data_IF_920305313361
#
_entry.id   IF_920305313361
#
_cell.length_a   1.000
_cell.length_b   1.000
_cell.length_c   1.000
_cell.angle_alpha   90.00
_cell.angle_beta   90.00
_cell.angle_gamma   90.00
#
_symmetry.space_group_name_H-M   'P 1'
#
loop_
_entity.id
_entity.type
_entity.pdbx_description
1 polymer ?
#
# COMPACT_ATOMS: atom_id res chain seq x y z
N UNK A 1 15.75 -0.57 -20.89
CA UNK A 1 14.82 -1.67 -21.54
C UNK A 1 13.20 -1.30 -21.44
N UNK A 2 12.83 -0.22 -21.27
CA UNK A 2 11.53 0.39 -21.35
C UNK A 2 10.67 -0.06 -20.35
N UNK A 3 10.75 -1.64 -19.82
CA UNK A 3 10.05 -1.90 -19.17
C UNK A 3 9.46 -1.07 -17.82
N UNK A 4 9.96 -0.44 -16.67
CA UNK A 4 9.62 0.57 -16.00
C UNK A 4 8.42 1.32 -16.72
N UNK A 5 8.42 1.68 -17.62
CA UNK A 5 8.01 2.87 -18.36
C UNK A 5 6.53 2.03 -18.68
N UNK A 6 6.47 0.54 -19.17
CA UNK A 6 5.36 0.21 -19.88
C UNK A 6 4.70 -0.37 -18.57
N UNK A 7 5.01 -0.75 -17.63
CA UNK A 7 4.83 -1.56 -16.24
C UNK A 7 3.89 -0.15 -15.47
N UNK A 8 4.24 1.01 -15.67
CA UNK A 8 3.88 2.12 -14.76
C UNK A 8 2.51 2.12 -15.41
N UNK A 9 1.29 2.44 -13.90
CA UNK A 9 0.27 2.45 -14.85
C UNK A 9 -0.11 3.67 -14.66
N UNK A 10 0.89 4.63 -14.47
CA UNK A 10 0.47 6.41 -14.82
C UNK A 10 0.95 6.68 -16.36
N UNK A 11 0.99 5.92 -17.30
CA UNK A 11 1.49 5.60 -18.93
C UNK A 11 -0.14 5.43 -19.05
N UNK A 12 -0.03 4.09 -19.85
CA UNK A 12 -1.45 4.12 -20.60
C UNK A 12 -1.65 2.72 -19.47
N UNK A 13 -2.78 3.27 -19.57
CA UNK A 13 -3.77 1.86 -18.36
C UNK A 13 -4.95 1.40 -18.54
N UNK A 14 -4.93 -0.10 -19.25
CA UNK A 14 -5.95 -0.51 -20.61
C UNK A 14 -7.11 -0.73 -19.56
N UNK A 15 -7.94 0.37 -19.25
CA UNK A 15 -8.70 0.23 -17.69
C UNK A 15 -10.48 -1.26 -18.47
N UNK A 16 -10.38 -0.90 -19.72
CA UNK A 16 -11.60 -1.98 -20.09
C UNK A 16 -11.09 -3.37 -20.04
N UNK A 17 -9.89 -3.86 -20.49
CA UNK A 17 -9.09 -4.93 -20.44
C UNK A 17 -8.71 -5.39 -19.24
N UNK A 18 -8.07 -4.79 -18.34
CA UNK A 18 -8.50 -4.66 -16.73
C UNK A 18 -9.76 -5.10 -15.70
N UNK A 19 -10.82 -4.77 -16.46
CA UNK A 19 -12.10 -4.71 -16.30
C UNK A 19 -12.58 -6.39 -16.56
N UNK A 20 -12.23 -6.66 -18.14
CA UNK A 20 -12.14 -7.77 -18.27
C UNK A 20 -11.57 -8.94 -17.50
N UNK A 21 -11.01 -8.40 -17.41
CA UNK A 21 -10.01 -9.54 -16.26
C UNK A 21 -10.43 -9.81 -14.90
N UNK A 22 -11.32 -8.83 -14.30
CA UNK A 22 -11.74 -8.77 -12.81
C UNK A 22 -13.10 -9.04 -12.48
N UNK A 23 -14.00 -9.39 -13.43
CA UNK A 23 -15.30 -10.00 -13.45
C UNK A 23 -16.13 -10.35 -14.67
N UNK A 24 -16.02 -11.70 -14.72
CA UNK A 24 -17.26 -12.56 -15.31
C UNK A 24 -18.21 -13.34 -14.14
N UNK A 25 -18.87 -12.81 -12.58
CA UNK A 25 -19.72 -13.47 -12.25
C UNK A 25 -21.09 -12.53 -11.32
N UNK A 26 -21.98 -13.50 -11.01
CA UNK A 26 -23.15 -13.12 -10.84
C UNK A 26 -22.61 -12.65 -9.43
N UNK A 27 -22.19 -12.88 -8.44
CA UNK A 27 -21.54 -12.57 -7.35
C UNK A 27 -20.44 -11.25 -7.05
N UNK A 28 -20.29 -10.54 -8.15
CA UNK A 28 -19.51 -9.19 -8.07
C UNK A 28 -20.37 -7.97 -8.32
N UNK A 29 -20.67 -7.51 -7.18
CA UNK A 29 -20.97 -5.91 -6.62
C UNK A 29 -20.40 -5.10 -7.89
N UNK A 30 -20.71 -4.02 -8.26
CA UNK A 30 -20.06 -2.68 -8.43
C UNK A 30 -20.41 -1.23 -7.87
N UNK A 31 -19.98 -0.76 -7.31
CA UNK A 31 -20.61 1.01 -7.13
C UNK A 31 -19.53 1.57 -8.22
N UNK A 32 -19.88 2.76 -8.77
CA UNK A 32 -18.86 3.32 -9.64
C UNK A 32 -17.55 4.10 -8.77
N UNK A 33 -17.70 4.42 -7.41
CA UNK A 33 -16.43 5.30 -6.21
C UNK A 33 -15.77 4.09 -6.01
N UNK A 34 -16.08 2.96 -6.15
CA UNK A 34 -15.26 1.87 -5.15
C UNK A 34 -14.89 1.09 -6.02
N UNK A 35 -15.32 0.33 -7.30
CA UNK A 35 -14.87 -0.27 -8.37
C UNK A 35 -15.92 -1.81 -8.02
N UNK A 36 -15.37 -2.99 -8.42
CA UNK A 36 -16.06 -4.48 -8.19
C UNK A 36 -15.64 -4.79 -6.80
N UNK A 37 -16.29 -5.58 -6.63
CA UNK A 37 -16.43 -6.15 -4.85
C UNK A 37 -17.77 -7.28 -4.64
N UNK A 38 -16.94 -7.89 -3.78
CA UNK A 38 -18.19 -9.12 -3.62
C UNK A 38 -18.58 -8.55 -2.03
N UNK A 39 -18.14 -8.25 -0.92
CA UNK A 39 -18.32 -7.56 0.21
C UNK A 39 -17.33 -6.44 0.85
N UNK A 40 -18.27 -5.84 1.51
CA UNK A 40 -17.99 -4.76 2.56
C UNK A 40 -18.45 -4.87 3.87
N UNK A 41 -17.25 -4.83 4.71
CA UNK A 41 -16.96 -4.64 6.17
C UNK A 41 -16.25 -3.81 7.00
N UNK A 42 -16.56 -3.20 7.93
CA UNK A 42 -16.14 -2.78 8.99
C UNK A 42 -15.32 -3.32 9.65
N UNK A 43 -13.88 -3.29 10.12
CA UNK A 43 -13.30 -4.46 10.81
C UNK A 43 -12.16 -3.90 11.63
N UNK A 44 -11.66 -4.23 12.92
CA UNK A 44 -10.63 -4.16 13.48
C UNK A 44 -9.73 -5.52 14.27
N UNK A 45 -8.40 -5.76 14.05
CA UNK A 45 -7.86 -6.42 14.68
C UNK A 45 -8.33 -6.90 16.18
N UNK A 46 -7.84 -8.07 16.46
CA UNK A 46 -7.97 -8.39 17.89
C UNK A 46 -6.71 -8.90 18.56
N UNK A 47 -5.91 -9.45 17.25
CA UNK A 47 -4.10 -9.50 18.04
C UNK A 47 -3.30 -8.07 18.39
N UNK A 48 -3.19 -8.37 20.10
CA UNK A 48 -3.16 -7.15 20.65
C UNK A 48 -1.84 -6.25 20.28
N UNK A 49 -0.58 -7.07 19.49
CA UNK A 49 0.41 -6.54 19.23
C UNK A 49 0.49 -5.75 18.33
N UNK A 50 -0.77 -6.18 16.88
CA UNK A 50 -0.87 -5.40 15.71
C UNK A 50 -1.29 -3.92 16.52
N UNK A 51 -2.44 -4.20 17.06
CA UNK A 51 -3.34 -2.81 18.00
C UNK A 51 -2.92 -2.02 18.28
N UNK A 52 -1.68 -2.09 18.68
CA UNK A 52 -0.81 -1.19 19.37
C UNK A 52 -0.08 -0.09 18.49
N UNK A 53 0.16 -0.70 17.11
CA UNK A 53 1.00 -0.13 16.62
C UNK A 53 0.74 0.17 15.03
N UNK A 54 -0.42 -0.26 14.44
CA UNK A 54 -1.48 -0.69 13.59
C UNK A 54 -1.65 1.20 12.86
N UNK A 55 -2.27 1.46 11.84
CA UNK A 55 -2.56 2.89 11.49
C UNK A 55 -3.91 3.26 12.19
N UNK A 56 -4.76 1.89 11.42
CA UNK A 56 -6.06 2.36 11.83
C UNK A 56 -6.59 0.95 12.02
N UNK A 57 -7.53 0.21 11.91
CA UNK A 57 -8.06 -0.90 12.39
C UNK A 57 -6.76 -2.17 11.97
N UNK A 58 -5.75 -2.39 11.73
CA UNK A 58 -4.56 -3.08 11.84
C UNK A 58 -4.79 -4.25 10.89
N UNK A 59 -6.00 -4.01 9.45
CA UNK A 59 -6.51 -5.47 8.89
C UNK A 59 -5.40 -6.08 8.25
N UNK A 60 -4.85 -4.88 7.67
CA UNK A 60 -3.70 -5.62 6.75
C UNK A 60 -2.84 -6.51 7.32
N UNK A 61 -1.89 -5.76 8.29
CA UNK A 61 -1.31 -6.76 9.31
C UNK A 61 -1.57 -7.84 9.51
N UNK A 62 -3.01 -7.78 10.09
CA UNK A 62 -3.67 -9.29 10.56
C UNK A 62 -4.33 -9.96 9.30
N UNK A 63 -4.23 -9.74 8.18
CA UNK A 63 -4.29 -11.01 6.91
C UNK A 63 -3.16 -11.34 6.82
N UNK A 64 -1.97 -10.56 6.87
CA UNK A 64 -0.68 -11.14 6.74
C UNK A 64 -0.46 -12.18 7.67
N UNK A 65 -0.86 -11.76 9.27
CA UNK A 65 -0.38 -12.51 10.24
C UNK A 65 -1.13 -13.87 10.09
N UNK A 66 -2.57 -14.17 9.57
CA UNK A 66 -3.83 -14.97 9.26
C UNK A 66 -2.71 -16.23 8.33
N UNK A 67 -2.51 -15.38 7.22
CA UNK A 67 -1.93 -15.98 6.43
C UNK A 67 -0.76 -17.13 6.33
N UNK A 68 0.40 -15.95 7.02
CA UNK A 68 1.47 -17.00 7.86
C UNK A 68 0.91 -18.32 8.37
N UNK A 69 0.21 -17.57 9.62
CA UNK A 69 0.00 -18.77 10.55
C UNK A 69 -0.99 -20.04 9.59
N UNK A 70 -1.57 -19.87 9.03
CA UNK A 70 -2.05 -21.00 7.88
C UNK A 70 -1.40 -21.03 7.18
N UNK A 71 -0.15 -20.90 6.58
CA UNK A 71 0.80 -21.36 5.92
C UNK A 71 0.59 -21.27 4.65
N UNK A 72 -0.38 -20.27 3.99
CA UNK A 72 -0.78 -19.90 2.83
C UNK A 72 0.00 -18.72 2.08
N UNK A 73 0.99 -18.50 2.68
CA UNK A 73 2.02 -17.59 2.29
C UNK A 73 3.55 -17.98 2.71
N UNK A 74 3.78 -18.03 2.05
CA UNK A 74 5.90 -18.37 2.89
C UNK A 74 6.46 -17.11 2.61
N UNK A 75 5.95 -15.81 1.96
CA UNK A 75 6.74 -14.33 1.64
C UNK A 75 5.63 -13.59 1.72
N UNK A 76 6.19 -12.38 2.20
CA UNK A 76 5.36 -10.80 1.95
C UNK A 76 5.77 -9.82 1.29
N UNK A 77 5.52 -9.11 0.69
CA UNK A 77 5.79 -7.79 0.24
C UNK A 77 5.26 -6.80 0.83
N UNK A 78 6.41 -6.00 1.45
CA UNK A 78 5.68 -4.82 2.27
C UNK A 78 6.46 -3.42 2.22
N UNK A 79 6.58 -2.59 2.97
CA UNK A 79 7.71 -1.49 3.12
C UNK A 79 7.70 -1.46 4.73
N UNK A 80 8.72 -1.01 5.29
CA UNK A 80 9.20 -0.65 6.72
C UNK A 80 9.88 1.14 6.70
N UNK A 81 10.03 1.22 8.00
CA UNK A 81 11.26 2.16 7.80
C UNK A 81 12.45 1.69 7.52
N UNK A 82 13.40 2.72 7.16
CA UNK A 82 14.79 2.38 7.11
C UNK A 82 15.45 3.15 7.67
N UNK A 83 16.57 2.72 7.61
CA UNK A 83 17.65 3.90 8.72
C UNK A 83 17.48 4.96 8.95
N UNK A 84 16.63 5.64 8.01
CA UNK A 84 16.62 7.17 7.73
C UNK A 84 14.78 7.69 7.95
N UNK A 85 14.84 7.97 9.36
CA UNK A 85 13.54 8.25 9.75
C UNK A 85 12.75 8.89 8.81
N UNK A 86 11.45 8.40 9.03
CA UNK A 86 10.70 8.64 7.95
C UNK A 86 11.03 8.44 6.42
N UNK A 87 11.86 7.74 5.93
CA UNK A 87 11.81 7.13 4.65
C UNK A 87 11.75 5.98 4.56
N UNK A 88 10.72 5.07 4.03
CA UNK A 88 10.26 3.75 3.83
C UNK A 88 11.40 2.96 2.69
N UNK A 89 11.24 1.96 2.92
CA UNK A 89 11.62 1.10 1.85
C UNK A 89 10.96 -0.32 2.10
N UNK A 90 11.35 -1.05 0.76
CA UNK A 90 10.91 -1.98 0.32
C UNK A 90 11.76 -3.01 1.86
N UNK A 91 10.46 -4.56 2.16
CA UNK A 91 10.76 -5.33 2.79
C UNK A 91 10.22 -6.71 2.82
N UNK A 92 10.85 -7.88 2.02
CA UNK A 92 10.76 -9.24 1.89
C UNK A 92 10.25 -9.72 3.43
N UNK A 93 9.03 -9.55 3.83
CA UNK A 93 8.56 -10.34 5.15
C UNK A 93 8.90 -11.75 5.09
N UNK A 94 9.58 -12.19 5.99
CA UNK A 94 9.91 -13.31 5.84
C UNK A 94 9.34 -14.41 7.17
N UNK A 95 8.51 -14.00 8.07
CA UNK A 95 7.04 -14.19 8.72
C UNK A 95 6.63 -13.22 9.80
N UNK A 96 5.53 -14.01 10.66
CA UNK A 96 5.07 -12.65 11.56
C UNK A 96 5.44 -11.81 12.51
N UNK A 97 6.66 -11.77 12.70
CA UNK A 97 7.20 -10.76 13.99
C UNK A 97 7.32 -9.50 13.05
N UNK A 98 8.29 -9.94 11.69
CA UNK A 98 8.47 -9.02 10.42
C UNK A 98 7.12 -8.12 10.19
N UNK A 99 6.09 -8.63 10.35
CA UNK A 99 5.04 -7.69 9.77
C UNK A 99 4.98 -6.68 10.90
N UNK A 100 5.28 -6.35 12.27
CA UNK A 100 5.16 -5.27 12.84
C UNK A 100 6.31 -4.12 12.31
N UNK A 101 6.86 -4.36 11.53
CA UNK A 101 8.26 -3.64 10.94
C UNK A 101 7.45 -2.70 9.93
N UNK A 102 6.01 -3.11 9.08
CA UNK A 102 5.50 -2.60 8.42
C UNK A 102 4.45 -1.88 8.75
N UNK A 103 4.40 -1.91 9.78
CA UNK A 103 2.85 -0.91 10.45
C UNK A 103 3.10 0.33 10.51
N UNK A 104 1.94 1.09 10.75
CA UNK A 104 1.86 2.58 10.36
C UNK A 104 1.89 3.12 9.12
N UNK A 105 1.17 3.84 8.28
CA UNK A 105 1.59 4.97 7.37
C UNK A 105 2.76 5.21 7.08
N UNK A 106 3.33 5.63 6.29
CA UNK A 106 4.74 6.09 5.90
C UNK A 106 3.90 7.07 4.06
N UNK A 107 3.62 8.28 4.52
CA UNK A 107 2.92 8.95 2.94
C UNK A 107 4.33 9.08 2.09
N UNK A 108 5.23 8.51 2.41
CA UNK A 108 6.74 8.95 1.31
C UNK A 108 6.91 7.56 0.25
N UNK A 109 6.70 8.13 -0.86
CA UNK A 109 6.88 7.37 -2.06
C UNK A 109 8.21 5.84 -2.22
N UNK A 110 7.79 4.52 -2.10
CA UNK A 110 8.30 3.24 -1.79
C UNK A 110 8.38 2.55 -2.98
N UNK A 111 9.64 2.26 -3.62
CA UNK A 111 8.92 1.52 -4.52
C UNK A 111 9.41 -0.20 -4.33
N UNK A 112 8.16 -0.25 -3.70
CA UNK A 112 7.83 -2.22 -3.09
C UNK A 112 8.30 -2.89 -4.07
N UNK A 113 7.69 -2.71 -5.32
CA UNK A 113 7.80 -4.12 -6.39
C UNK A 113 9.04 -4.09 -6.87
N UNK A 114 9.95 -3.39 -6.42
CA UNK A 114 11.30 -3.06 -7.63
C UNK A 114 11.90 -4.12 -6.93
N UNK A 115 11.72 -5.16 -5.71
CA UNK A 115 12.36 -6.74 -5.61
C UNK A 115 11.97 -7.71 -5.98
N UNK A 116 11.05 -7.54 -6.51
CA UNK A 116 10.34 -8.73 -7.33
C UNK A 116 11.44 -9.18 -8.61
N UNK A 117 12.50 -8.27 -9.26
CA UNK A 117 13.32 -8.67 -9.76
C UNK A 117 14.53 -9.60 -9.11
N UNK A 118 14.21 -9.59 -7.62
CA UNK A 118 15.55 -10.33 -7.21
C UNK A 118 15.31 -10.82 -6.23
N UNK A 119 13.60 -11.47 -6.43
CA UNK A 119 13.41 -12.65 -5.20
C UNK A 119 13.54 -14.16 -6.30
N UNK A 120 14.01 -15.23 -5.30
CA UNK A 120 14.91 -16.33 -6.26
C UNK A 120 13.43 -16.67 -6.93
N UNK A 121 14.31 -17.63 -8.07
CA UNK A 121 13.21 -18.45 -8.79
C UNK A 121 12.21 -19.51 -8.24
N UNK A 122 12.89 -20.09 -6.75
CA UNK A 122 12.15 -21.26 -5.84
C UNK A 122 10.61 -21.25 -5.68
N UNK A 123 10.03 -22.07 -6.13
CA UNK A 123 9.03 -21.76 -6.00
C UNK A 123 8.13 -21.35 -4.46
N UNK A 124 7.47 -20.09 -4.48
CA UNK A 124 7.42 -19.93 -3.31
C UNK A 124 5.54 -19.01 -3.35
N UNK A 125 4.99 -18.73 -2.34
CA UNK A 125 3.78 -18.72 -2.47
C UNK A 125 3.88 -16.95 -1.46
N UNK A 126 3.99 -15.78 -2.43
CA UNK A 126 4.09 -14.63 -2.55
C UNK A 126 2.37 -13.87 -2.15
N UNK A 127 2.42 -12.90 -1.05
CA UNK A 127 1.76 -12.17 -0.36
C UNK A 127 2.56 -10.60 -0.94
N UNK A 128 1.60 -9.88 -1.54
CA UNK A 128 1.98 -8.36 -1.81
C UNK A 128 1.26 -7.52 -1.01
N UNK A 129 1.32 -6.63 -0.31
CA UNK A 129 0.90 -5.33 0.23
C UNK A 129 1.26 -4.38 -0.44
N UNK A 130 0.73 -3.15 -1.14
CA UNK A 130 0.39 -2.07 -1.81
C UNK A 130 -0.54 -1.12 -2.16
N UNK A 131 -0.32 -0.31 -2.51
CA UNK A 131 -1.41 0.99 -2.50
C UNK A 131 -1.92 1.02 -4.22
N UNK A 132 -2.87 1.42 -4.43
CA UNK A 132 -4.00 1.44 -5.93
C UNK A 132 -2.74 1.24 -7.15
N UNK A 133 -1.34 2.06 -7.32
CA UNK A 133 -0.67 1.77 -8.80
C UNK A 133 -0.16 0.79 -8.59
N UNK A 134 0.36 0.36 -7.70
CA UNK A 134 1.12 -1.37 -7.46
C UNK A 134 0.03 -2.28 -7.85
N UNK A 135 -0.92 -2.29 -7.24
CA UNK A 135 -2.19 -3.40 -8.08
C UNK A 135 -2.49 -2.91 -9.11
N UNK A 136 -2.45 -1.96 -10.06
CA UNK A 136 -2.18 -2.03 -11.36
C UNK A 136 -0.96 -2.22 -11.88
N UNK A 137 0.27 -2.20 -11.76
CA UNK A 137 1.29 -1.90 -11.86
C UNK A 137 1.47 -4.14 -11.91
N UNK A 138 0.74 -4.85 -11.16
CA UNK A 138 1.00 -6.55 -11.26
C UNK A 138 -0.19 -6.85 -11.96
N UNK A 139 -1.34 -6.20 -12.24
CA UNK A 139 -2.36 -6.45 -13.48
C UNK A 139 -1.90 -6.46 -14.30
N UNK A 140 -1.25 -5.14 -14.54
CA UNK A 140 -0.88 -4.46 -16.29
C UNK A 140 0.58 -5.59 -16.43
N UNK A 141 1.54 -6.10 -15.79
CA UNK A 141 2.51 -6.71 -15.94
C UNK A 141 1.91 -8.20 -15.61
N UNK A 142 0.67 -8.59 -15.02
CA UNK A 142 -0.07 -10.53 -16.19
C UNK A 142 -0.74 -10.17 -17.46
N UNK A 143 -0.98 -8.78 -17.95
CA UNK A 143 -2.12 -8.51 -18.82
C UNK A 143 -0.79 -8.97 -20.05
N UNK A 144 0.48 -8.46 -20.04
CA UNK A 144 1.53 -8.42 -20.94
C UNK A 144 2.58 -9.16 -20.87
N UNK A 145 2.08 -10.15 -20.17
CA UNK A 145 2.89 -11.68 -19.84
C UNK A 145 4.22 -11.15 -19.65
N UNK A 146 4.63 -10.46 -18.31
CA UNK A 146 6.24 -9.83 -18.14
C UNK A 146 6.99 -11.05 -17.81
N UNK A 147 7.83 -11.21 -18.23
CA UNK A 147 8.84 -12.61 -17.67
C UNK A 147 9.47 -12.56 -16.09
N UNK A 148 9.07 -12.01 -15.17
CA UNK A 148 9.85 -11.86 -13.84
C UNK A 148 8.84 -13.12 -13.20
N UNK A 149 9.84 -14.08 -13.13
CA UNK A 149 9.74 -15.39 -12.20
C UNK A 149 8.57 -14.93 -11.25
N UNK A 150 8.88 -13.84 -9.96
CA UNK A 150 8.70 -14.01 -8.85
C UNK A 150 6.61 -13.30 -8.78
N UNK A 151 6.78 -12.76 -10.10
CA UNK A 151 4.88 -12.53 -10.34
C UNK A 151 4.11 -13.73 -10.38
N UNK A 152 4.36 -14.78 -11.01
CA UNK A 152 3.57 -15.83 -11.01
C UNK A 152 3.51 -16.61 -9.48
N UNK A 153 4.17 -15.99 -8.96
CA UNK A 153 4.70 -16.39 -7.14
C UNK A 153 3.57 -15.92 -6.24
N UNK A 154 2.88 -14.75 -7.00
CA UNK A 154 1.52 -13.92 -6.30
C UNK A 154 0.65 -14.57 -6.12
N UNK A 155 -0.11 -14.80 -5.01
CA UNK A 155 -1.14 -15.68 -4.34
C UNK A 155 -1.86 -15.05 -4.30
N UNK A 156 -1.34 -13.83 -3.66
CA UNK A 156 -2.06 -12.68 -2.55
C UNK A 156 -1.91 -11.63 -2.94
N UNK A 157 -2.81 -10.54 -3.11
CA UNK A 157 -2.74 -9.11 -3.43
C UNK A 157 -3.45 -8.28 -2.29
N UNK A 158 -2.76 -7.51 -1.43
CA UNK A 158 -3.99 -6.83 -0.26
C UNK A 158 -3.60 -5.42 -0.69
N UNK A 159 -4.92 -4.92 -1.21
CA UNK A 159 -4.73 -3.20 -1.72
C UNK A 159 -4.90 -2.32 -0.34
N UNK A 160 -4.37 -1.49 0.17
CA UNK A 160 -4.58 -0.26 0.84
C UNK A 160 -5.15 1.03 0.24
N UNK A 161 -6.18 1.62 0.69
CA UNK A 161 -6.18 3.02 -0.20
C UNK A 161 -5.39 4.04 0.26
N UNK A 162 -5.14 5.00 -0.87
CA UNK A 162 -3.97 5.65 -1.13
C UNK A 162 -4.92 7.15 -1.76
N UNK A 163 -5.02 8.04 -1.20
CA UNK A 163 -4.92 9.15 -1.94
C UNK A 163 -4.02 10.03 -2.43
N UNK A 164 -3.03 9.98 -1.89
CA UNK A 164 -1.72 11.23 -1.95
C UNK A 164 -0.68 10.58 -1.08
N UNK A 165 0.63 11.04 -2.10
CA UNK A 165 1.80 9.93 -1.78
C UNK A 165 3.06 11.47 -1.81
N UNK A 166 3.81 11.57 -1.07
CA UNK A 166 4.80 12.54 -1.30
C UNK A 166 6.45 11.55 -1.77
N UNK A 167 7.10 13.01 -2.39
CA UNK A 167 8.43 12.64 -2.02
C UNK A 167 9.08 12.48 -0.60
N UNK A 168 10.38 12.18 -0.48
CA UNK A 168 10.96 12.65 0.79
C UNK A 168 10.83 13.93 1.52
N UNK A 169 11.37 14.83 0.30
CA UNK A 169 11.72 15.75 0.81
C UNK A 169 10.59 16.93 0.89
N UNK A 170 9.26 16.29 0.13
CA UNK A 170 8.51 17.32 0.57
C UNK A 170 7.33 16.62 2.00
N UNK A 171 7.72 15.65 2.72
CA UNK A 171 7.68 15.38 4.03
C UNK A 171 8.52 16.05 5.06
N UNK A 172 9.55 16.25 4.89
CA UNK A 172 10.65 17.20 5.40
C UNK A 172 10.36 18.39 5.32
N UNK A 173 9.27 18.73 4.24
CA UNK A 173 9.00 20.10 4.61
C UNK A 173 8.20 20.29 5.17
N UNK A 174 7.05 19.61 5.12
CA UNK A 174 6.08 19.38 6.10
C UNK A 174 6.41 19.86 7.49
N UNK A 175 7.88 18.66 7.76
CA UNK A 175 8.13 18.93 9.08
C UNK A 175 9.02 20.06 9.44
N UNK A 176 9.69 21.02 8.59
CA UNK A 176 10.25 22.08 8.49
C UNK A 176 8.87 23.20 8.98
N UNK A 177 7.97 23.23 8.63
CA UNK A 177 6.88 24.48 8.20
C UNK A 177 5.85 23.88 9.60
N UNK A 178 5.76 22.64 10.21
CA UNK A 178 5.39 22.43 11.56
C UNK A 178 6.43 22.42 12.69
N UNK A 179 7.62 23.05 12.55
CA UNK A 179 9.00 23.35 13.21
C UNK A 179 8.93 22.11 14.55
N UNK A 180 8.58 20.73 13.67
CA UNK A 180 8.95 19.26 14.02
C UNK A 180 10.33 18.91 13.59
N UNK A 181 11.00 18.18 14.23
CA UNK A 181 12.20 17.16 14.02
C UNK A 181 11.39 15.86 13.62
N UNK A 182 12.06 15.50 12.38
CA UNK A 182 11.88 14.57 11.74
C UNK A 182 11.90 13.10 12.77
N UNK A 183 12.99 13.12 13.52
CA UNK A 183 13.42 11.77 14.67
C UNK A 183 11.96 12.01 15.63
N UNK A 184 11.39 13.28 15.71
CA UNK A 184 10.46 12.99 16.47
C UNK A 184 9.30 12.63 16.60
N UNK A 185 8.82 12.65 15.03
CA UNK A 185 8.04 12.16 14.72
C UNK A 185 7.39 10.43 14.84
N UNK A 186 5.86 10.76 15.69
CA UNK A 186 5.74 9.40 15.89
C UNK A 186 4.66 8.32 15.37
N UNK A 187 4.03 9.08 14.79
CA UNK A 187 2.65 9.18 13.39
C UNK A 187 2.23 10.03 12.75
N UNK A 188 1.75 9.73 11.37
CA UNK A 188 1.16 11.03 10.50
C UNK A 188 -0.29 10.05 10.08
N UNK A 189 -1.07 11.18 9.84
CA UNK A 189 -2.27 10.87 9.58
C UNK A 189 -2.65 11.78 8.33
N UNK A 190 -3.65 11.53 7.32
CA UNK A 190 -3.96 12.31 6.53
C UNK A 190 -5.83 12.13 6.34
N UNK A 191 -6.37 13.34 6.93
CA UNK A 191 -8.02 12.94 7.58
C UNK A 191 -8.48 14.56 7.65
N UNK A 192 -9.69 15.04 6.92
CA UNK A 192 -10.67 16.23 6.14
C UNK A 192 -9.72 17.06 5.82
N UNK A 193 -8.59 16.98 5.28
CA UNK A 193 -8.21 17.81 3.93
C UNK A 193 -6.76 18.20 4.84
N UNK A 194 -6.28 17.48 5.93
CA UNK A 194 -4.97 18.14 6.64
C UNK A 194 -4.25 16.42 6.74
N UNK A 195 -2.80 17.10 6.68
CA UNK A 195 -1.87 16.33 7.37
C UNK A 195 -1.66 16.17 8.54
N UNK A 196 -1.59 15.36 9.25
CA UNK A 196 -1.32 15.23 11.00
C UNK A 196 -0.17 14.67 11.34
N UNK A 197 0.81 15.58 12.17
CA UNK A 197 1.61 14.55 12.49
C UNK A 197 1.72 14.45 13.91
N UNK A 198 1.79 13.10 14.88
CA UNK A 198 1.60 12.91 16.22
C UNK A 198 3.72 12.84 16.45
N UNK A 199 3.82 14.01 17.66
CA UNK A 199 5.24 13.75 18.14
C UNK A 199 5.22 12.80 19.03
N UNK A 200 6.48 12.52 19.65
CA UNK A 200 6.77 11.52 20.78
C UNK A 200 6.21 12.29 21.99
N UNK A 201 6.47 14.18 21.58
CA UNK A 201 6.01 14.70 22.98
C UNK A 201 4.42 14.58 23.32
N UNK A 202 3.31 13.97 22.37
CA UNK A 202 2.21 13.69 22.49
C UNK A 202 1.79 14.71 22.21
N UNK A 203 2.02 16.04 21.07
CA UNK A 203 1.60 17.30 20.51
C UNK A 203 0.94 16.77 19.12
N UNK A 204 0.07 17.28 18.59
CA UNK A 204 -0.95 17.11 17.79
C UNK A 204 -0.63 18.62 16.38
N UNK A 205 -0.03 17.82 15.63
CA UNK A 205 0.73 19.91 14.43
C UNK A 205 -0.61 19.04 13.30
N UNK A 206 -0.81 19.86 12.76
CA UNK A 206 -1.41 19.78 11.68
C UNK A 206 -1.50 20.96 10.52
N UNK A 207 -1.33 20.48 8.84
CA UNK A 207 -1.07 21.55 7.94
C UNK A 207 -2.31 21.01 7.32
N UNK A 208 -2.99 22.22 6.15
CA UNK A 208 -3.79 22.03 5.17
C UNK A 208 -2.96 21.56 3.97
N UNK A 209 -3.87 20.59 3.10
CA UNK A 209 -3.24 19.93 2.22
C UNK A 209 -3.08 20.30 0.80
N UNK A 210 -3.79 21.56 1.27
CA UNK A 210 -4.02 22.12 -0.19
C UNK A 210 -2.86 23.66 -0.16
N UNK A 211 -2.09 24.02 1.26
CA UNK A 211 -1.23 24.66 1.16
C UNK A 211 0.72 23.92 0.23
N UNK A 212 -0.08 23.02 0.56
CA UNK A 212 1.45 21.66 -0.16
C UNK A 212 0.71 21.46 -1.42
N UNK A 213 -0.04 22.03 -2.11
CA UNK A 213 -0.07 21.66 -3.47
C UNK A 213 0.28 23.16 -4.11
N UNK A 214 0.29 23.93 -3.51
CA UNK A 214 1.30 25.25 -4.31
C UNK A 214 2.09 25.21 -3.69
N UNK A 215 3.03 24.20 -3.16
CA UNK A 215 4.47 24.22 -3.27
C UNK A 215 5.08 23.43 -4.25
N UNK A 216 5.41 23.77 -5.12
CA UNK A 216 6.01 23.73 -6.62
C UNK A 216 6.92 21.92 -6.45
N UNK A 217 6.52 21.24 -5.41
CA UNK A 217 7.21 20.09 -4.79
C UNK A 217 6.13 18.87 -4.87
N UNK A 218 4.81 19.40 -5.35
CA UNK A 218 3.35 18.75 -5.03
C UNK A 218 3.84 17.65 -6.48
N UNK A 219 4.36 17.02 -6.51
CA UNK A 219 3.77 15.95 -7.92
C UNK A 219 3.59 14.39 -7.33
N UNK A 220 2.42 14.03 -6.84
CA UNK A 220 1.94 12.54 -6.62
C UNK A 220 0.41 12.38 -5.97
N UNK A 221 -0.48 13.71 -6.80
CA UNK A 221 -2.41 13.16 -6.65
C UNK A 221 -2.04 11.63 -7.24
N UNK A 222 -2.79 10.79 -6.87
CA UNK A 222 -2.77 9.58 -7.08
C UNK A 222 -4.32 9.42 -7.08
N UNK A 223 -5.12 10.00 -8.30
CA UNK A 223 -6.81 10.18 -8.07
C UNK A 223 -7.16 8.32 -8.02
N UNK A 224 -7.98 8.71 -6.66
CA UNK A 224 -9.03 6.78 -6.35
C UNK A 224 -8.82 6.76 -7.96
N UNK A 225 -8.42 6.13 -8.15
CA UNK A 225 -9.14 4.70 -9.29
C UNK A 225 -9.02 3.62 -8.98
N UNK A 226 -10.46 3.44 -8.61
CA UNK A 226 -11.11 1.79 -8.50
C UNK A 226 -10.25 0.96 -7.90
N UNK A 227 -10.13 0.49 -6.68
CA UNK A 227 -9.16 -0.47 -6.74
C UNK A 227 -9.86 -1.36 -5.26
N UNK A 228 -11.02 -2.01 -5.61
CA UNK A 228 -11.34 -2.68 -4.82
C UNK A 228 -10.70 -4.44 -5.04
N UNK A 229 -9.54 -4.53 -5.57
CA UNK A 229 -9.55 -5.65 -6.80
C UNK A 229 -8.77 -7.05 -5.96
N UNK A 230 -9.16 -7.69 -5.66
CA UNK A 230 -8.82 -9.38 -5.08
C UNK A 230 -7.87 -9.50 -4.58
N UNK A 231 -8.37 -10.36 -3.59
CA UNK A 231 -7.43 -11.56 -2.99
C UNK A 231 -7.95 -12.57 -3.85
N UNK A 232 -7.13 -13.23 -4.46
CA UNK A 232 -7.87 -14.66 -5.28
C UNK A 232 -8.17 -15.15 -4.57
N UNK A 233 -9.26 -15.55 -3.95
CA UNK A 233 -10.18 -16.56 -2.79
C UNK A 233 -10.52 -16.47 -1.58
N UNK A 234 -10.37 -15.20 -1.45
CA UNK A 234 -11.17 -14.79 -0.13
C UNK A 234 -11.64 -13.48 0.09
N UNK A 235 -13.50 -12.90 0.00
CA UNK A 235 -13.74 -11.69 0.13
C UNK A 235 -12.94 -10.57 0.79
N UNK A 236 -13.13 -9.21 -0.33
CA UNK A 236 -12.22 -8.20 0.03
C UNK A 236 -12.91 -7.51 1.01
N UNK A 237 -11.80 -7.02 1.55
CA UNK A 237 -12.12 -5.56 2.86
C UNK A 237 -12.48 -4.42 2.90
N UNK A 238 -12.87 -3.71 3.02
CA UNK A 238 -12.95 -1.99 3.20
C UNK A 238 -12.23 -1.31 4.45
N UNK A 239 -11.50 -0.52 4.75
CA UNK A 239 -10.78 -0.44 5.82
C UNK A 239 -11.39 0.61 6.19
N UNK A 240 -11.68 0.88 7.04
CA UNK A 240 -12.02 1.85 8.10
C UNK A 240 -11.68 1.73 9.55
#
# INVERSE_FOLDING_TARGET
CGMCYFLCPRTYLPVDILNMTQGNSSEIKSVSTIGHYIEVYSARTKIKSIAKVCQDGGITSTCLHYLFDTKQIDLALGAKMSGTPWRPEPIVIQNKDDILLTTGTKYVNNPTLSVLKDLNKNPTKLAVVGVPCMMQGLLKSKIYNIDIPALNQIKYRIGIFCMESFSYESFLKICEVLKVNVKDVRKTDINKGKFFIYNNSGDELALNIEILKNCSFYRVVIPFYRIVDFIDYYKVFILQ
#
